data_IF_795763484634
#
_entry.id   IF_795763484634
#
_cell.length_a   1.000
_cell.length_b   1.000
_cell.length_c   1.000
_cell.angle_alpha   90.00
_cell.angle_beta   90.00
_cell.angle_gamma   90.00
#
_symmetry.space_group_name_H-M   'P 1'
#
loop_
_entity.id
_entity.type
_entity.pdbx_description
1 polymer ?
#
# COMPACT_ATOMS: atom_id res chain seq x y z
N UNK A 1 -9.22 51.96 19.96
CA UNK A 1 -8.45 50.82 19.06
C UNK A 1 -8.82 49.84 18.53
N UNK A 2 -9.70 49.88 17.54
CA UNK A 2 -9.77 48.12 17.41
C UNK A 2 -8.95 47.33 17.12
N UNK A 3 -8.76 46.15 17.69
CA UNK A 3 -7.94 44.91 17.03
C UNK A 3 -8.58 44.53 15.99
N UNK A 4 -7.58 44.86 15.05
CA UNK A 4 -7.65 43.98 13.86
C UNK A 4 -7.39 42.62 13.92
N UNK A 5 -8.22 41.47 14.12
CA UNK A 5 -7.86 40.23 14.15
C UNK A 5 -7.53 39.76 13.21
N UNK A 6 -6.22 39.46 13.63
CA UNK A 6 -5.19 38.55 12.03
C UNK A 6 -5.33 37.75 11.47
N UNK A 7 -5.59 37.47 10.50
CA UNK A 7 -6.71 36.32 9.92
C UNK A 7 -5.27 34.92 8.91
N UNK A 8 -4.78 34.16 9.57
CA UNK A 8 -3.75 33.14 8.72
C UNK A 8 -4.10 33.00 7.41
N UNK A 9 -2.92 32.92 6.67
CA UNK A 9 -3.24 32.47 5.25
C UNK A 9 -3.76 31.14 5.24
N UNK A 10 -4.44 30.50 4.07
CA UNK A 10 -5.23 29.45 4.02
C UNK A 10 -4.42 28.93 2.71
N UNK A 11 -3.64 29.12 1.99
CA UNK A 11 -2.70 28.57 0.80
C UNK A 11 -1.65 29.23 1.09
N UNK A 12 -0.62 28.67 -0.10
CA UNK A 12 0.67 29.12 -0.38
C UNK A 12 0.21 30.84 -0.95
N UNK A 13 -1.10 30.83 -1.69
CA UNK A 13 -1.21 32.28 -2.66
C UNK A 13 -1.95 32.86 -2.45
N UNK A 14 -2.38 32.92 -0.43
CA UNK A 14 -3.37 33.90 0.05
C UNK A 14 -2.11 34.83 0.34
N UNK A 15 -2.85 35.91 0.91
CA UNK A 15 -1.90 37.50 1.62
C UNK A 15 -1.09 37.85 0.19
N UNK A 16 -1.61 37.47 -0.96
CA UNK A 16 -0.49 38.35 -2.07
C UNK A 16 1.53 38.09 -1.64
N UNK A 17 1.61 36.60 -0.94
CA UNK A 17 2.61 36.57 -0.76
C UNK A 17 3.50 36.00 -2.07
N UNK A 18 4.67 36.24 -2.60
CA UNK A 18 5.60 36.37 -3.69
C UNK A 18 6.26 34.87 -3.42
N UNK A 19 6.00 33.77 -3.64
CA UNK A 19 6.75 32.94 -3.40
C UNK A 19 8.29 32.92 -4.13
N UNK A 20 8.28 33.14 -5.06
CA UNK A 20 9.00 33.02 -6.44
C UNK A 20 10.16 34.57 -5.95
N UNK A 21 10.00 35.68 -4.95
CA UNK A 21 10.58 36.25 -4.35
C UNK A 21 10.40 37.02 -2.59
N UNK A 22 10.47 35.49 -2.06
CA UNK A 22 9.80 35.83 -0.59
C UNK A 22 10.47 36.75 0.04
N UNK A 23 9.87 37.52 0.64
CA UNK A 23 10.50 39.04 1.48
C UNK A 23 10.57 38.57 3.07
N UNK A 24 11.70 37.84 3.55
CA UNK A 24 11.84 37.50 4.72
C UNK A 24 10.85 38.40 5.92
N UNK A 25 11.13 39.54 5.55
CA UNK A 25 10.40 40.15 6.59
C UNK A 25 9.85 40.34 7.15
N UNK A 26 8.72 39.49 5.89
CA UNK A 26 6.95 39.57 5.88
C UNK A 26 6.40 38.28 6.91
N UNK A 27 5.56 38.19 7.90
CA UNK A 27 4.77 37.90 8.70
C UNK A 27 4.18 36.75 7.76
N UNK A 28 3.69 36.69 7.28
CA UNK A 28 3.07 36.06 6.02
C UNK A 28 3.34 34.61 5.87
N UNK A 29 4.55 34.72 5.51
CA UNK A 29 5.71 33.32 5.00
C UNK A 29 6.23 32.67 6.40
N UNK A 30 6.05 33.08 7.53
CA UNK A 30 5.74 32.70 8.50
C UNK A 30 4.79 31.71 8.74
N UNK A 31 3.44 32.52 8.53
CA UNK A 31 2.24 31.66 9.08
C UNK A 31 1.72 30.86 8.29
N UNK A 32 2.04 30.70 6.50
CA UNK A 32 2.00 29.92 5.79
C UNK A 32 2.73 28.63 6.12
N UNK A 33 3.99 28.23 6.48
CA UNK A 33 4.44 27.60 7.20
C UNK A 33 4.00 26.83 7.87
N UNK A 34 3.75 27.91 8.89
CA UNK A 34 3.38 27.24 10.35
C UNK A 34 2.07 26.15 10.34
N UNK A 35 1.25 26.54 9.70
CA UNK A 35 -0.34 26.23 9.16
C UNK A 35 0.08 24.80 8.59
N UNK A 36 0.79 25.23 7.53
CA UNK A 36 1.21 23.87 6.65
C UNK A 36 1.31 22.70 7.27
N UNK A 37 2.64 23.03 8.29
CA UNK A 37 2.89 22.25 9.21
C UNK A 37 1.78 21.18 10.21
N UNK A 38 1.30 22.68 10.76
CA UNK A 38 0.08 21.79 11.91
C UNK A 38 -0.66 20.87 10.94
N UNK A 39 -1.24 21.30 9.69
CA UNK A 39 -1.89 20.58 8.82
C UNK A 39 -1.24 19.08 8.67
N UNK A 40 0.20 19.26 8.16
CA UNK A 40 0.41 17.75 8.27
C UNK A 40 0.59 16.87 9.44
N UNK A 41 1.16 17.76 10.41
CA UNK A 41 1.09 17.06 11.69
C UNK A 41 -0.29 16.43 12.16
N UNK A 42 -1.32 17.24 11.93
CA UNK A 42 -2.85 16.61 12.10
C UNK A 42 -3.16 15.20 11.29
N UNK A 43 -3.14 15.44 9.88
CA UNK A 43 -2.98 14.47 9.41
C UNK A 43 -2.38 12.87 9.64
N UNK A 44 -0.93 13.28 10.10
CA UNK A 44 -0.07 11.97 10.82
C UNK A 44 -0.28 11.67 12.12
N UNK A 45 -1.26 11.97 12.79
CA UNK A 45 -1.54 12.09 14.40
C UNK A 45 -0.22 12.66 15.08
N UNK A 46 0.48 13.47 14.45
CA UNK A 46 1.84 14.15 15.21
C UNK A 46 1.20 15.48 16.28
N UNK A 47 1.96 15.70 17.15
CA UNK A 47 1.74 16.94 18.20
C UNK A 47 2.76 17.67 17.43
N UNK A 48 2.41 19.04 16.99
CA UNK A 48 2.93 20.06 16.81
C UNK A 48 3.93 20.59 17.80
N UNK A 49 5.06 20.83 17.58
CA UNK A 49 5.77 21.41 18.42
C UNK A 49 5.37 22.31 19.16
N UNK A 50 5.20 22.75 20.37
CA UNK A 50 5.06 23.60 21.07
C UNK A 50 5.43 24.96 20.89
N UNK A 51 6.68 25.02 20.41
CA UNK A 51 7.96 25.87 20.16
C UNK A 51 7.21 26.73 18.95
N UNK A 52 6.82 26.03 18.33
CA UNK A 52 5.94 26.92 16.49
C UNK A 52 5.18 27.61 17.39
N UNK A 53 4.38 27.77 18.12
CA UNK A 53 3.54 28.72 18.65
C UNK A 53 4.00 29.74 19.53
N UNK A 54 5.21 29.45 20.21
CA UNK A 54 5.75 30.53 20.53
C UNK A 54 6.08 31.28 20.09
N UNK A 55 6.75 31.08 18.84
CA UNK A 55 7.38 32.21 17.82
C UNK A 55 6.80 33.26 17.40
N UNK A 56 7.21 34.58 18.05
CA UNK A 56 6.31 35.99 18.18
C UNK A 56 5.93 36.42 16.61
N UNK A 57 4.65 36.49 16.45
CA UNK A 57 4.18 37.28 15.06
C UNK A 57 4.84 38.38 14.70
N UNK A 58 5.49 38.68 15.42
CA UNK A 58 6.23 40.45 15.13
C UNK A 58 7.65 40.99 15.11
N UNK A 59 8.37 39.37 15.21
CA UNK A 59 9.92 39.57 15.87
C UNK A 59 10.73 39.07 14.07
N UNK A 60 11.45 39.52 13.74
CA UNK A 60 12.78 38.92 12.83
C UNK A 60 12.79 37.63 12.87
N UNK A 61 12.75 36.68 12.00
CA UNK A 61 13.09 34.95 12.06
C UNK A 61 14.14 34.69 13.28
N UNK A 62 13.85 34.22 14.59
CA UNK A 62 15.22 33.78 15.43
C UNK A 62 15.67 32.28 14.61
N UNK A 63 16.78 32.34 15.01
CA UNK A 63 17.25 30.88 14.78
C UNK A 63 16.51 29.95 15.33
N UNK A 64 16.21 30.10 17.03
CA UNK A 64 15.17 29.07 17.28
C UNK A 64 13.78 28.78 16.46
N UNK A 65 13.89 29.78 15.68
CA UNK A 65 12.43 29.42 15.03
C UNK A 65 12.52 28.55 13.78
N UNK A 66 13.89 28.95 13.53
CA UNK A 66 14.53 27.99 11.86
C UNK A 66 14.85 26.94 12.55
N UNK A 67 15.64 26.54 13.59
CA UNK A 67 15.59 25.64 14.05
C UNK A 67 14.23 24.24 14.58
N UNK A 68 13.24 24.90 15.12
CA UNK A 68 11.99 24.46 15.37
C UNK A 68 11.65 23.67 14.07
N UNK A 69 10.70 24.84 12.77
CA UNK A 69 10.73 24.41 11.59
C UNK A 69 11.35 23.43 10.87
N UNK A 70 12.56 23.26 11.07
CA UNK A 70 13.19 22.32 10.41
C UNK A 70 13.03 21.05 11.09
N UNK A 71 13.38 21.12 12.59
CA UNK A 71 13.15 19.77 13.42
C UNK A 71 11.36 19.62 12.93
N UNK A 72 10.68 20.25 13.19
CA UNK A 72 9.50 20.16 12.97
C UNK A 72 9.27 19.00 11.47
N UNK A 73 9.42 19.57 10.65
CA UNK A 73 9.98 19.22 9.01
C UNK A 73 10.62 17.50 9.12
N UNK A 74 11.67 17.32 9.59
CA UNK A 74 12.12 16.43 9.59
C UNK A 74 11.20 15.20 10.72
N UNK A 75 10.72 15.61 11.67
CA UNK A 75 10.02 14.86 12.64
C UNK A 75 8.89 14.53 11.75
N UNK A 76 8.14 15.22 10.55
CA UNK A 76 7.08 14.72 9.73
C UNK A 76 7.45 13.25 8.68
N UNK A 77 8.86 14.23 8.12
CA UNK A 77 8.86 13.15 6.98
C UNK A 77 8.49 11.44 6.75
N UNK A 78 9.25 11.14 7.82
CA UNK A 78 8.96 9.71 8.54
C UNK A 78 7.49 8.98 8.14
N UNK A 79 6.51 9.82 8.29
CA UNK A 79 5.14 9.85 8.13
C UNK A 79 4.19 9.67 7.01
N UNK A 80 5.35 10.46 6.20
CA UNK A 80 4.72 10.50 4.49
C UNK A 80 5.20 9.40 3.39
N UNK A 81 4.72 9.05 2.12
CA UNK A 81 4.88 8.52 1.50
C UNK A 81 6.05 9.33 0.29
N UNK A 82 7.00 8.66 0.44
CA UNK A 82 8.04 9.49 -0.96
C UNK A 82 7.27 8.92 -2.08
N UNK A 83 6.81 9.69 -2.62
CA UNK A 83 6.08 9.47 -4.01
C UNK A 83 7.09 9.86 -5.20
N UNK A 84 8.60 9.92 -5.09
CA UNK A 84 9.19 9.87 -6.32
C UNK A 84 9.88 8.99 -5.49
N UNK A 85 10.24 8.13 -5.02
CA UNK A 85 10.65 6.61 -5.24
C UNK A 85 10.11 5.54 -6.37
N UNK A 86 10.65 5.05 -7.31
CA UNK A 86 10.42 4.33 -8.23
C UNK A 86 11.20 2.97 -8.24
N UNK A 87 12.14 2.72 -7.43
CA UNK A 87 13.12 1.25 -7.60
C UNK A 87 12.22 0.75 -6.47
N UNK A 88 10.96 0.37 -6.40
CA UNK A 88 10.23 -0.74 -5.92
C UNK A 88 10.83 -1.92 -6.05
N UNK A 89 11.01 -3.09 -5.13
CA UNK A 89 11.14 -4.20 -5.42
C UNK A 89 9.78 -4.76 -6.38
N UNK A 90 10.37 -5.81 -6.99
CA UNK A 90 9.00 -6.20 -8.06
C UNK A 90 7.79 -7.07 -7.31
N UNK A 91 8.42 -7.24 -5.83
CA UNK A 91 7.29 -7.94 -4.80
C UNK A 91 6.12 -6.95 -4.13
N UNK A 92 7.00 -6.00 -4.28
CA UNK A 92 6.19 -4.79 -3.41
C UNK A 92 6.56 -4.92 -1.78
N UNK A 93 7.70 -5.90 -1.77
CA UNK A 93 7.48 -5.91 -0.42
C UNK A 93 8.21 -4.77 0.84
N UNK A 94 8.55 -4.19 -0.08
CA UNK A 94 9.74 -2.63 0.17
C UNK A 94 8.59 -1.19 0.25
N UNK A 95 7.26 -1.38 -0.56
CA UNK A 95 5.67 -0.40 -0.89
C UNK A 95 5.27 -0.19 0.66
N UNK A 96 5.15 0.99 1.27
CA UNK A 96 5.51 2.37 0.62
C UNK A 96 6.58 2.76 1.50
N UNK A 97 7.54 3.42 0.61
CA UNK A 97 9.09 4.04 0.79
C UNK A 97 8.80 5.16 1.55
N UNK A 98 8.81 5.16 2.85
CA UNK A 98 8.43 6.83 3.88
C UNK A 98 9.35 7.29 2.79
N UNK A 99 9.72 9.06 3.28
CA UNK A 99 10.60 9.55 3.42
C UNK A 99 11.31 9.75 4.86
N UNK A 100 12.66 9.82 4.28
CA UNK A 100 13.43 9.94 5.66
C UNK A 100 14.00 11.68 5.33
N UNK A 101 14.79 11.89 6.80
CA UNK A 101 14.66 13.31 6.53
C UNK A 101 16.32 13.41 5.46
N UNK A 102 17.26 12.52 4.72
CA UNK A 102 18.25 13.03 4.41
C UNK A 102 17.84 12.45 2.66
N UNK A 103 16.70 11.93 2.67
CA UNK A 103 16.28 11.33 1.65
C UNK A 103 15.99 13.31 0.95
N UNK A 104 14.71 13.80 2.30
CA UNK A 104 13.68 14.43 1.78
C UNK A 104 15.18 16.14 1.03
N UNK A 105 15.80 16.31 2.24
CA UNK A 105 16.73 17.05 2.26
C UNK A 105 17.45 17.40 1.13
N UNK A 106 17.90 16.06 0.50
CA UNK A 106 18.81 16.10 -0.84
C UNK A 106 17.84 16.15 -1.96
N UNK A 107 16.34 15.88 -1.73
CA UNK A 107 15.50 15.98 -2.73
C UNK A 107 16.03 17.48 -3.55
N UNK A 108 15.45 18.12 -4.88
CA UNK A 108 15.86 18.78 -5.43
C UNK A 108 14.68 20.13 -4.77
N UNK A 109 15.68 21.30 -4.44
CA UNK A 109 15.12 22.72 -3.94
C UNK A 109 14.61 22.52 -2.39
N UNK A 110 14.99 21.26 -1.33
CA UNK A 110 14.49 21.12 0.00
C UNK A 110 15.53 20.89 0.41
N UNK A 111 16.78 22.20 0.27
CA UNK A 111 18.02 22.18 1.57
C UNK A 111 17.91 22.72 2.32
N UNK A 112 17.14 22.23 3.11
CA UNK A 112 16.64 23.13 4.68
C UNK A 112 17.65 23.61 5.55
N UNK A 113 18.38 22.75 5.48
CA UNK A 113 19.90 22.61 6.34
C UNK A 113 20.78 24.19 6.37
N UNK A 114 20.43 24.13 4.99
CA UNK A 114 21.53 25.31 4.58
C UNK A 114 21.09 26.65 4.80
N UNK A 115 20.98 27.24 5.90
CA UNK A 115 20.51 28.84 6.40
C UNK A 115 21.32 29.76 6.38
N UNK A 116 21.12 30.98 5.89
CA UNK A 116 21.87 31.66 5.26
C UNK A 116 23.15 32.55 7.09
N UNK A 117 22.70 31.87 8.07
CA UNK A 117 23.75 32.31 9.50
C UNK A 117 22.69 33.30 10.67
N UNK A 118 23.24 32.88 11.47
CA UNK A 118 22.80 33.98 12.59
C UNK A 118 23.31 35.63 12.48
N UNK A 119 22.10 36.22 12.74
CA UNK A 119 22.58 37.79 12.38
C UNK A 119 22.53 38.40 11.12
N UNK A 120 22.60 37.34 9.83
CA UNK A 120 22.54 37.56 8.07
C UNK A 120 22.02 38.52 8.10
N UNK A 121 22.01 39.27 7.30
CA UNK A 121 21.19 40.63 6.77
C UNK A 121 20.99 40.00 5.08
N UNK A 122 21.86 38.84 4.83
CA UNK A 122 21.58 38.59 3.30
C UNK A 122 19.96 38.26 2.86
N UNK A 123 19.47 38.96 2.64
CA UNK A 123 18.35 38.98 2.52
C UNK A 123 18.19 37.74 0.91
N UNK A 124 18.64 37.69 -0.24
CA UNK A 124 18.26 36.54 -1.06
C UNK A 124 18.67 34.96 -0.45
N UNK A 125 19.44 35.03 0.32
CA UNK A 125 20.10 33.85 1.06
C UNK A 125 18.34 33.04 1.85
N UNK A 126 18.16 34.41 2.59
CA UNK A 126 17.04 33.98 3.40
C UNK A 126 15.44 33.84 2.64
N UNK A 127 15.66 34.75 1.30
CA UNK A 127 14.61 34.21 0.41
C UNK A 127 14.80 32.36 -0.48
N UNK A 128 15.73 32.18 -0.48
CA UNK A 128 16.32 30.68 -1.11
C UNK A 128 15.46 29.82 0.28
N UNK A 129 15.95 30.00 1.42
CA UNK A 129 15.78 29.14 2.37
C UNK A 129 14.26 29.01 2.70
N UNK A 130 13.77 30.15 2.43
CA UNK A 130 12.04 30.21 2.37
C UNK A 130 11.80 29.17 1.42
N UNK A 131 11.73 29.00 0.10
CA UNK A 131 11.31 28.19 -1.06
C UNK A 131 11.76 26.93 -0.73
N UNK A 132 13.15 26.55 0.17
CA UNK A 132 13.54 25.34 0.49
C UNK A 132 12.53 24.82 1.36
N UNK A 133 12.30 25.59 2.38
CA UNK A 133 10.97 25.16 3.19
C UNK A 133 9.67 24.95 2.94
N UNK A 134 9.09 25.94 2.20
CA UNK A 134 8.00 25.33 1.19
C UNK A 134 8.08 23.64 0.21
N UNK A 135 9.17 24.10 -0.18
CA UNK A 135 9.27 23.00 -1.77
C UNK A 135 9.66 21.37 -0.22
N UNK A 136 10.28 21.59 0.49
CA UNK A 136 10.01 19.93 1.39
C UNK A 136 8.75 20.06 2.21
N UNK A 137 7.82 20.90 2.55
CA UNK A 137 6.58 20.72 2.97
C UNK A 137 5.73 20.13 2.06
N UNK A 138 6.36 21.04 0.77
CA UNK A 138 5.19 20.24 -0.31
C UNK A 138 5.23 18.74 -0.92
N UNK A 139 6.60 18.45 -0.43
CA UNK A 139 6.87 16.84 -0.78
C UNK A 139 5.73 15.71 -0.06
N UNK A 140 5.93 16.48 1.90
CA UNK A 140 4.76 15.80 2.29
C UNK A 140 3.09 15.72 1.95
N UNK A 141 2.72 15.07 0.60
CA UNK A 141 1.69 15.12 0.28
C UNK A 141 1.07 13.50 0.69
N UNK A 142 1.91 12.37 0.49
CA UNK A 142 1.50 11.21 0.69
C UNK A 142 1.00 10.80 1.65
N UNK A 143 0.29 9.92 2.37
CA UNK A 143 0.41 8.78 4.01
C UNK A 143 0.01 7.13 3.88
N UNK A 144 0.56 6.32 4.47
CA UNK A 144 0.10 5.30 4.28
C UNK A 144 -1.34 5.52 5.26
N UNK A 145 -2.37 4.88 4.46
CA UNK A 145 -3.56 4.35 4.74
C UNK A 145 -3.92 3.09 5.31
N UNK A 146 -4.56 3.38 6.10
CA UNK A 146 -4.86 1.84 7.24
C UNK A 146 -6.75 2.30 7.40
N UNK A 147 -7.10 3.32 7.48
CA UNK A 147 -8.53 3.34 7.77
C UNK A 147 -9.68 2.89 6.90
N UNK A 148 -8.96 2.43 5.82
CA UNK A 148 -10.24 1.64 4.94
C UNK A 148 -10.51 0.47 5.17
N UNK A 149 -11.65 0.61 5.00
CA UNK A 149 -12.91 -1.28 5.46
C UNK A 149 -13.28 -1.31 4.15
N UNK A 150 -14.02 -2.44 3.91
CA UNK A 150 -14.40 -2.88 3.12
C UNK A 150 -15.01 -4.62 3.38
N UNK A 151 -15.67 -5.23 2.27
CA UNK A 151 -15.81 -6.45 1.95
C UNK A 151 -15.19 -7.24 1.39
N UNK A 152 -14.63 -8.66 1.41
CA UNK A 152 -14.14 -9.66 0.66
C UNK A 152 -15.10 -10.62 0.27
N UNK A 153 -15.48 -11.51 -0.85
CA UNK A 153 -16.29 -12.05 -1.08
C UNK A 153 -14.62 -13.42 -1.45
N UNK A 154 -15.04 -14.95 -1.34
CA UNK A 154 -14.02 -15.65 -1.08
C UNK A 154 -14.77 -17.07 -1.37
N UNK A 155 -14.48 -18.21 -2.39
CA UNK A 155 -15.00 -19.45 -2.65
C UNK A 155 -13.61 -20.38 -2.27
N UNK A 156 -13.97 -21.65 -1.53
CA UNK A 156 -12.90 -23.04 -1.58
C UNK A 156 -13.37 -24.30 -1.68
N UNK A 157 -12.99 -24.80 -2.34
CA UNK A 157 -13.28 -25.87 -2.70
C UNK A 157 -11.90 -27.48 -2.24
N UNK A 158 -12.35 -27.86 -1.93
CA UNK A 158 -11.24 -29.09 -1.79
C UNK A 158 -11.24 -30.43 -1.47
N UNK A 159 -11.27 -31.47 -2.73
CA UNK A 159 -11.49 -32.90 -2.54
C UNK A 159 -10.34 -33.54 -2.54
N UNK A 160 -10.34 -35.23 -1.56
CA UNK A 160 -9.39 -35.82 -1.65
C UNK A 160 -9.96 -37.18 -2.14
N UNK A 161 -8.66 -37.80 -2.47
CA UNK A 161 -9.14 -38.93 -3.09
C UNK A 161 -9.38 -39.80 -4.79
N UNK A 162 -10.29 -38.14 -5.28
CA UNK A 162 -10.65 -38.32 -6.70
C UNK A 162 -9.62 -38.60 -7.67
N UNK A 163 -9.79 -39.88 -8.91
CA UNK A 163 -8.96 -39.68 -10.29
C UNK A 163 -8.72 -38.22 -10.96
N UNK A 164 -7.17 -38.08 -10.79
CA UNK A 164 -6.85 -37.27 -11.65
C UNK A 164 -7.58 -36.06 -12.27
N UNK A 165 -8.48 -36.64 -13.09
CA UNK A 165 -9.61 -36.22 -14.34
C UNK A 165 -10.23 -35.45 -13.59
N UNK A 166 -10.94 -35.92 -12.35
CA UNK A 166 -12.12 -35.60 -11.65
C UNK A 166 -11.65 -34.68 -10.44
N UNK A 167 -10.64 -35.07 -9.57
CA UNK A 167 -10.26 -33.61 -8.60
C UNK A 167 -10.20 -32.75 -8.80
N UNK A 168 -9.74 -31.92 -9.95
CA UNK A 168 -10.13 -30.71 -10.10
C UNK A 168 -11.42 -30.78 -10.22
N UNK A 169 -12.46 -31.08 -11.22
CA UNK A 169 -13.61 -30.81 -11.29
C UNK A 169 -14.26 -30.83 -10.35
N UNK A 170 -14.20 -31.75 -8.66
CA UNK A 170 -15.05 -31.77 -8.07
C UNK A 170 -14.43 -30.62 -7.07
N UNK A 171 -13.55 -30.08 -6.60
CA UNK A 171 -13.01 -29.09 -6.16
C UNK A 171 -13.56 -27.81 -6.83
N UNK A 172 -13.42 -27.49 -7.80
CA UNK A 172 -14.47 -26.82 -8.57
C UNK A 172 -15.58 -26.46 -8.44
N UNK A 173 -16.35 -27.74 -8.51
CA UNK A 173 -17.81 -27.91 -8.51
C UNK A 173 -18.09 -27.45 -6.79
N UNK A 174 -17.26 -28.01 -5.85
CA UNK A 174 -17.31 -27.78 -4.34
C UNK A 174 -17.22 -26.08 -4.24
N UNK A 175 -15.97 -25.40 -4.99
CA UNK A 175 -15.86 -23.82 -4.46
C UNK A 175 -17.44 -23.38 -5.23
N UNK A 176 -17.44 -23.54 -6.46
CA UNK A 176 -18.54 -22.64 -7.06
C UNK A 176 -19.95 -23.11 -6.36
N UNK A 177 -20.41 -24.45 -5.93
CA UNK A 177 -21.81 -24.76 -5.46
C UNK A 177 -21.94 -23.50 -4.05
N UNK A 178 -23.08 -22.82 -4.02
CA UNK A 178 -23.89 -21.90 -3.41
C UNK A 178 -23.56 -20.90 -3.57
N UNK A 179 -23.74 -19.88 -2.38
CA UNK A 179 -23.57 -18.53 -2.67
C UNK A 179 -21.53 -18.34 -1.72
N UNK A 180 -20.97 -17.37 -2.17
CA UNK A 180 -19.56 -17.10 -1.98
C UNK A 180 -19.52 -16.55 -0.57
N UNK A 181 -18.93 -17.13 0.20
CA UNK A 181 -18.56 -16.82 1.44
C UNK A 181 -18.03 -15.45 1.36
N UNK A 182 -18.96 -14.19 2.63
CA UNK A 182 -18.45 -12.45 2.58
C UNK A 182 -17.88 -12.57 4.03
N UNK A 183 -16.85 -11.62 4.14
CA UNK A 183 -16.75 -11.00 5.07
C UNK A 183 -15.82 -9.47 4.78
N UNK A 184 -15.83 -9.28 6.14
CA UNK A 184 -15.23 -7.73 6.21
C UNK A 184 -13.69 -7.82 6.41
N UNK A 185 -12.55 -6.65 5.85
CA UNK A 185 -11.33 -6.25 6.58
C UNK A 185 -11.52 -4.96 6.57
N UNK A 186 -10.85 -4.22 7.70
CA UNK A 186 -9.98 -3.00 8.37
C UNK A 186 -9.07 -2.43 8.12
N UNK A 187 -8.24 -2.76 7.59
CA UNK A 187 -6.72 -2.63 6.82
C UNK A 187 -6.13 -2.85 5.60
N UNK A 188 -5.32 -2.28 4.71
CA UNK A 188 -4.41 -2.67 4.09
C UNK A 188 -3.09 -3.02 4.73
N UNK A 189 -2.14 -4.27 4.11
CA UNK A 189 -2.28 -5.09 2.86
C UNK A 189 -3.60 -5.90 3.14
N UNK A 190 -3.70 -5.90 1.52
CA UNK A 190 -5.22 -6.83 1.16
C UNK A 190 -4.63 -8.06 0.00
N UNK A 191 -4.83 -9.34 0.87
CA UNK A 191 -4.72 -10.29 -0.49
C UNK A 191 -5.81 -10.58 -1.28
N UNK A 192 -5.86 -10.99 -2.26
CA UNK A 192 -6.93 -11.76 -3.21
C UNK A 192 -5.84 -12.25 -4.48
N UNK A 193 -6.54 -13.50 -5.01
CA UNK A 193 -6.32 -14.53 -5.65
C UNK A 193 -7.60 -15.32 -6.28
N UNK A 194 -6.99 -16.15 -7.34
CA UNK A 194 -8.05 -16.86 -8.14
C UNK A 194 -7.35 -17.95 -8.64
N UNK A 195 -7.06 -19.27 -8.21
CA UNK A 195 -6.32 -20.34 -8.35
C UNK A 195 -6.86 -21.84 -8.28
N UNK A 196 -6.77 -22.83 -9.20
CA UNK A 196 -7.22 -23.98 -8.86
C UNK A 196 -5.72 -24.82 -8.66
N UNK A 197 -5.75 -25.82 -8.57
CA UNK A 197 -4.00 -26.64 -8.26
C UNK A 197 -4.45 -28.20 -7.43
N UNK A 198 -3.64 -28.92 -7.79
CA UNK A 198 -3.58 -30.30 -7.24
C UNK A 198 -1.98 -30.44 -6.55
N UNK A 199 -2.22 -31.82 -5.90
CA UNK A 199 -1.00 -32.68 -5.43
C UNK A 199 -1.81 -33.97 -5.24
N UNK A 200 -0.21 -34.91 -5.64
CA UNK A 200 -0.41 -36.29 -5.65
C UNK A 200 -0.34 -36.82 -4.44
N UNK A 201 -0.75 -37.96 -3.97
CA UNK A 201 -0.44 -38.98 -3.45
C UNK A 201 -0.42 -40.82 -3.32
N UNK A 202 -0.23 -41.40 -2.77
CA UNK A 202 0.16 -42.70 -2.75
C UNK A 202 -1.27 -43.60 -2.35
N UNK A 203 -2.54 -44.31 -2.78
CA UNK A 203 -3.26 -44.76 -1.97
C UNK A 203 -3.37 -45.94 -1.57
N UNK A 204 -2.95 -46.77 -2.18
CA UNK A 204 -2.49 -48.43 -1.85
C UNK A 204 -1.30 -49.02 -2.19
N UNK A 205 -1.29 -50.10 -1.59
CA UNK A 205 0.37 -50.67 -1.77
C UNK A 205 0.75 -51.30 -2.94
N UNK A 206 -0.73 -50.80 -4.25
CA UNK A 206 -0.63 -51.16 -5.67
C UNK A 206 0.02 -50.68 -6.46
N UNK A 207 -0.29 -49.23 -6.10
CA UNK A 207 0.52 -48.32 -7.37
C UNK A 207 -0.49 -47.33 -7.50
N UNK A 208 -1.57 -47.09 -7.16
CA UNK A 208 -2.20 -46.21 -7.32
C UNK A 208 -2.27 -44.78 -7.21
N UNK A 209 -2.36 -43.82 -7.80
CA UNK A 209 -2.51 -42.15 -7.49
C UNK A 209 -3.66 -41.93 -7.15
N UNK A 210 -3.74 -41.51 -6.02
CA UNK A 210 -5.13 -40.41 -5.07
C UNK A 210 -4.45 -38.94 -5.52
N UNK A 211 -5.37 -38.55 -6.17
CA UNK A 211 -4.81 -36.69 -5.95
C UNK A 211 -5.87 -36.21 -5.42
N UNK A 212 -5.51 -34.86 -4.28
CA UNK A 212 -6.16 -34.05 -3.94
C UNK A 212 -6.54 -32.40 -4.76
N UNK A 213 -7.59 -32.50 -5.22
CA UNK A 213 -7.92 -31.42 -5.88
C UNK A 213 -8.04 -29.82 -5.05
N UNK A 214 -7.84 -28.46 -5.61
CA UNK A 214 -8.20 -27.53 -4.45
C UNK A 214 -8.44 -26.42 -5.50
N UNK A 215 -9.59 -25.70 -4.87
CA UNK A 215 -10.31 -24.25 -5.76
C UNK A 215 -9.75 -22.86 -5.03
N UNK A 216 -9.79 -21.95 -5.08
CA UNK A 216 -9.41 -20.57 -4.08
C UNK A 216 -9.82 -19.43 -4.76
N UNK A 217 -10.61 -18.39 -4.59
CA UNK A 217 -10.96 -17.32 -5.02
C UNK A 217 -11.39 -16.23 -3.82
N UNK A 218 -10.36 -15.09 -3.83
CA UNK A 218 -10.83 -14.36 -2.77
C UNK A 218 -10.51 -12.79 -3.81
N UNK A 219 -11.98 -12.24 -4.11
CA UNK A 219 -11.85 -10.58 -4.38
C UNK A 219 -12.03 -9.69 -3.10
N UNK A 220 -12.12 -8.37 -3.38
CA UNK A 220 -11.89 -7.30 -2.48
C UNK A 220 -12.65 -6.48 -3.27
N UNK A 221 -13.67 -5.29 -2.12
CA UNK A 221 -14.67 -4.95 -2.42
C UNK A 221 -14.45 -3.57 -1.57
N UNK A 222 -13.63 -2.49 -1.87
CA UNK A 222 -13.77 -0.97 -0.88
C UNK A 222 -15.14 -0.05 -0.58
N UNK A 223 -15.67 -0.54 0.44
CA UNK A 223 -16.85 0.32 0.87
C UNK A 223 -16.83 1.10 1.70
N UNK A 224 -15.99 1.10 2.60
CA UNK A 224 -16.09 2.40 3.37
C UNK A 224 -14.92 3.10 3.94
N UNK A 225 -14.55 3.92 4.00
CA UNK A 225 -13.14 5.18 4.50
C UNK A 225 -12.90 6.10 5.27
N UNK A 226 -12.74 6.03 6.38
CA UNK A 226 -12.86 7.33 7.49
C UNK A 226 -11.69 8.45 7.08
N UNK A 227 -12.15 9.37 6.64
CA UNK A 227 -11.23 10.53 5.70
C UNK A 227 -10.52 11.31 6.94
N UNK A 228 -9.37 11.05 7.07
CA UNK A 228 -8.23 11.57 8.04
C UNK A 228 -8.43 12.99 7.96
N UNK A 229 -8.58 13.84 6.49
CA UNK A 229 -9.18 14.75 6.91
C UNK A 229 -10.46 15.23 6.20
N UNK A 230 -11.20 16.11 7.00
CA UNK A 230 -12.94 15.97 6.76
C UNK A 230 -13.33 16.84 5.13
N UNK A 231 -12.14 17.90 5.30
CA UNK A 231 -12.38 19.09 4.01
C UNK A 231 -11.33 18.90 2.79
N UNK A 232 -10.52 18.32 3.25
CA UNK A 232 -8.95 18.00 2.18
C UNK A 232 -9.74 16.79 0.72
N UNK A 233 -9.63 17.34 -0.21
CA UNK A 233 -9.65 16.09 -1.31
C UNK A 233 -8.09 15.57 -1.73
N UNK A 234 -8.49 14.43 -1.97
CA UNK A 234 -7.03 13.36 -2.23
C UNK A 234 -7.20 12.14 -3.02
N UNK A 235 -6.65 11.67 -3.29
CA UNK A 235 -6.53 10.57 -4.39
C UNK A 235 -6.09 9.34 -3.45
N UNK A 236 -7.21 8.55 -3.31
CA UNK A 236 -6.90 7.23 -3.37
C UNK A 236 -5.77 6.03 -4.13
N UNK A 237 -5.06 5.83 -3.79
CA UNK A 237 -4.21 5.09 -4.86
C UNK A 237 -3.73 3.51 -4.35
N UNK A 238 -4.43 2.72 -4.95
CA UNK A 238 -4.12 1.10 -4.53
C UNK A 238 -3.10 1.23 -5.75
N UNK A 239 -1.87 0.25 -5.29
CA UNK A 239 -0.97 -0.37 -5.92
C UNK A 239 -1.10 -1.99 -5.67
N UNK A 240 -0.44 -2.82 -6.62
CA UNK A 240 -1.07 -4.22 -6.34
C UNK A 240 0.29 -4.89 -7.54
N UNK A 241 0.52 -6.06 -7.05
CA UNK A 241 0.99 -6.88 -8.07
C UNK A 241 0.41 -7.99 -8.32
N UNK A 242 0.09 -8.34 -9.40
CA UNK A 242 -0.28 -9.78 -9.89
C UNK A 242 0.95 -10.49 -10.44
N UNK A 243 1.06 -11.60 -9.56
CA UNK A 243 1.79 -13.02 -10.44
C UNK A 243 1.23 -14.23 -10.41
N UNK A 244 2.09 -15.59 -10.96
CA UNK A 244 1.37 -16.63 -11.58
C UNK A 244 1.58 -17.09 -9.98
N UNK A 245 0.82 -18.41 -9.48
CA UNK A 245 0.44 -18.22 -8.09
C UNK A 245 1.71 -18.93 -7.28
N UNK A 246 2.28 -18.68 -6.00
CA UNK A 246 3.37 -18.88 -5.41
C UNK A 246 3.07 -20.48 -4.08
N UNK A 247 4.07 -21.01 -3.98
CA UNK A 247 3.96 -22.19 -2.97
C UNK A 247 2.76 -23.06 -3.25
N UNK A 248 3.01 -24.41 -2.19
CA UNK A 248 2.79 -25.49 -2.49
C UNK A 248 1.45 -25.42 -2.39
N UNK A 249 0.12 -26.06 -2.40
CA UNK A 249 -0.73 -26.54 -2.11
C UNK A 249 -0.81 -27.40 -0.75
N UNK A 250 -1.86 -27.59 -0.12
CA UNK A 250 -1.91 -28.35 1.22
C UNK A 250 -1.69 -29.77 0.65
N UNK A 251 -0.96 -30.41 1.72
CA UNK A 251 0.07 -31.26 1.65
C UNK A 251 0.78 -31.73 0.83
N UNK A 252 1.34 -30.76 0.28
CA UNK A 252 2.57 -30.86 -0.80
C UNK A 252 3.74 -29.88 0.09
N UNK A 253 5.28 -30.53 -0.36
CA UNK A 253 6.18 -29.98 0.32
C UNK A 253 6.63 -28.64 -1.54
N UNK A 254 6.76 -29.08 -1.89
CA UNK A 254 6.96 -27.93 -3.77
C UNK A 254 6.04 -27.61 -4.24
N UNK A 255 6.03 -26.45 -4.82
CA UNK A 255 5.31 -26.34 -5.86
C UNK A 255 6.25 -26.33 -7.46
N UNK A 256 5.95 -28.07 -8.10
CA UNK A 256 6.32 -28.01 -9.26
C UNK A 256 6.26 -27.42 -10.50
N UNK A 257 4.75 -27.15 -10.37
CA UNK A 257 4.90 -26.29 -11.82
C UNK A 257 3.76 -25.04 -11.32
N UNK A 258 3.78 -23.71 -11.93
CA UNK A 258 2.90 -22.95 -11.65
C UNK A 258 2.44 -22.34 -12.82
N UNK A 259 1.15 -21.93 -13.49
CA UNK A 259 0.60 -21.56 -14.63
C UNK A 259 -0.12 -20.29 -13.92
N UNK A 260 0.24 -19.38 -15.02
CA UNK A 260 -0.35 -17.91 -15.00
C UNK A 260 -1.36 -18.00 -15.96
N UNK A 261 -2.59 -17.45 -14.78
CA UNK A 261 -4.31 -17.71 -15.81
C UNK A 261 -4.60 -16.77 -14.98
N UNK A 262 -5.03 -15.57 -16.00
CA UNK A 262 -5.74 -14.01 -15.32
C UNK A 262 -7.19 -14.50 -15.69
N UNK A 263 -7.71 -15.59 -16.14
CA UNK A 263 -9.14 -15.47 -16.78
C UNK A 263 -9.36 -14.61 -17.43
N UNK A 264 -11.00 -14.11 -17.04
CA UNK A 264 -11.72 -12.97 -17.68
C UNK A 264 -11.18 -12.18 -15.99
N UNK A 265 -10.26 -11.53 -15.24
CA UNK A 265 -10.43 -11.04 -14.49
C UNK A 265 -10.22 -9.50 -14.44
N UNK A 266 -9.63 -9.40 -16.20
CA UNK A 266 -9.25 -7.67 -16.26
C UNK A 266 -7.97 -7.25 -15.78
N UNK A 267 -7.40 -8.03 -15.35
CA UNK A 267 -6.19 -8.00 -14.16
C UNK A 267 -5.20 -7.85 -15.43
N UNK A 268 -3.61 -7.64 -15.37
CA UNK A 268 -2.84 -6.94 -16.17
C UNK A 268 -1.38 -7.91 -15.16
N UNK A 269 -0.68 -9.29 -15.58
CA UNK A 269 0.52 -9.25 -14.99
C UNK A 269 1.65 -8.31 -14.23
N UNK A 270 2.11 -8.12 -13.22
CA UNK A 270 3.17 -7.33 -12.72
C UNK A 270 2.82 -6.22 -11.92
N UNK A 271 3.14 -5.42 -11.63
CA UNK A 271 2.64 -4.04 -10.96
C UNK A 271 1.88 -3.11 -11.46
N UNK A 272 0.33 -2.95 -11.37
CA UNK A 272 -0.15 -2.24 -11.39
C UNK A 272 -0.65 -1.13 -10.72
N UNK A 273 -1.20 0.07 -10.80
CA UNK A 273 -1.68 0.85 -9.86
C UNK A 273 -3.68 1.68 -10.25
N UNK A 274 -3.70 1.61 -9.40
CA UNK A 274 -5.49 2.37 -9.67
C UNK A 274 -5.48 3.78 -8.81
N UNK A 275 -5.86 4.59 -9.75
CA UNK A 275 -5.65 6.10 -8.73
C UNK A 275 -7.05 6.35 -8.82
N UNK A 276 -7.63 7.15 -7.93
CA UNK A 276 -9.39 7.11 -7.85
C UNK A 276 -9.52 8.19 -6.98
N UNK A 277 -9.70 9.77 -7.58
CA UNK A 277 -10.07 11.14 -7.23
C UNK A 277 -11.09 11.19 -5.56
N UNK A 278 -11.04 11.46 -4.92
CA UNK A 278 -12.08 11.22 -3.43
C UNK A 278 -12.25 12.50 -3.11
N UNK A 279 -13.37 12.64 -3.54
CA UNK A 279 -14.12 13.70 -2.67
C UNK A 279 -14.78 13.80 -1.81
N UNK A 280 -15.68 14.52 -1.02
CA UNK A 280 -15.89 14.80 -0.13
C UNK A 280 -17.45 13.65 0.20
N UNK A 281 -17.95 13.93 -0.81
CA UNK A 281 -19.51 12.81 -1.11
C UNK A 281 -19.34 11.87 -1.88
N UNK A 282 -18.56 11.60 -2.37
CA UNK A 282 -17.92 10.06 -2.74
C UNK A 282 -18.32 8.97 -2.33
N UNK A 283 -19.17 8.14 -3.01
CA UNK A 283 -19.27 6.61 -2.73
C UNK A 283 -18.35 5.79 -2.93
N UNK A 284 -17.84 4.68 -2.05
CA UNK A 284 -16.34 3.74 -2.70
C UNK A 284 -17.35 2.52 -2.91
N UNK A 285 -16.71 2.36 -4.11
CA UNK A 285 -17.05 0.71 -4.76
C UNK A 285 -15.87 0.64 -5.50
N UNK A 286 -14.88 0.13 -5.03
CA UNK A 286 -13.71 0.34 -5.74
C UNK A 286 -13.51 -1.38 -5.58
N UNK A 287 -13.44 -2.21 -6.63
CA UNK A 287 -13.44 -3.64 -6.95
C UNK A 287 -11.84 -4.18 -7.43
N UNK A 288 -11.06 -5.27 -6.36
CA UNK A 288 -10.15 -5.70 -6.48
C UNK A 288 -9.75 -7.55 -6.67
N UNK A 289 -8.99 -7.69 -7.68
CA UNK A 289 -8.99 -9.43 -7.62
C UNK A 289 -10.05 -10.44 -8.55
N UNK A 290 -10.85 -9.38 -9.61
CA UNK A 290 -11.90 -10.21 -10.59
C UNK A 290 -13.10 -10.98 -10.05
N UNK A 291 -13.70 -11.14 -11.14
CA UNK A 291 -15.11 -12.26 -10.16
C UNK A 291 -14.29 -13.56 -9.29
N UNK A 292 -15.44 -13.77 -7.97
CA UNK A 292 -14.69 -14.99 -7.31
C UNK A 292 -15.25 -15.95 -7.87
N UNK A 293 -16.10 -16.16 -9.01
CA UNK A 293 -16.33 -16.95 -9.64
C UNK A 293 -15.30 -17.58 -10.80
N UNK A 294 -14.12 -16.99 -11.44
CA UNK A 294 -13.75 -16.86 -12.58
C UNK A 294 -12.34 -17.86 -12.23
N UNK A 295 -12.83 -19.01 -11.33
CA UNK A 295 -11.36 -19.62 -11.15
C UNK A 295 -11.48 -20.51 -11.74
N UNK A 296 -9.83 -20.22 -12.72
CA UNK A 296 -9.35 -20.99 -13.88
C UNK A 296 -8.91 -22.53 -13.41
N UNK A 297 -9.22 -23.73 -15.09
CA UNK A 297 -8.93 -24.81 -14.36
C UNK A 297 -7.43 -25.60 -14.52
N UNK A 298 -7.46 -25.66 -13.64
CA UNK A 298 -5.39 -26.55 -13.51
C UNK A 298 -5.40 -27.88 -14.36
N UNK A 299 -4.97 -28.14 -15.10
CA UNK A 299 -4.84 -29.24 -16.03
C UNK A 299 -2.75 -30.08 -15.73
N UNK A 300 -2.67 -29.28 -15.31
CA UNK A 300 -1.01 -29.67 -14.76
C UNK A 300 -0.80 -30.67 -13.89
N UNK A 301 0.01 -31.82 -13.69
CA UNK A 301 -0.31 -32.77 -13.38
C UNK A 301 0.80 -33.51 -12.47
N UNK A 302 0.92 -33.26 -11.14
CA UNK A 302 2.52 -33.12 -9.84
C UNK A 302 2.93 -34.74 -10.10
N UNK A 303 4.29 -35.02 -10.47
CA UNK A 303 4.38 -36.20 -10.08
C UNK A 303 5.55 -35.74 -9.03
N UNK A 304 5.25 -36.50 -7.79
CA UNK A 304 6.06 -36.84 -6.62
C UNK A 304 7.04 -37.78 -6.40
N UNK A 305 8.36 -37.71 -5.31
CA UNK A 305 8.95 -39.13 -5.23
C UNK A 305 8.42 -39.71 -4.34
N UNK A 306 8.65 -41.06 -4.84
CA UNK A 306 8.08 -42.17 -3.49
C UNK A 306 9.40 -43.03 -2.99
N UNK A 307 9.50 -43.52 -1.88
CA UNK A 307 9.81 -44.77 -1.14
C UNK A 307 9.35 -45.74 -1.04
N UNK A 308 9.59 -46.94 -1.96
CA UNK A 308 9.65 -48.23 -1.45
C UNK A 308 9.62 -48.48 0.15
N UNK A 309 8.55 -48.91 1.01
CA UNK A 309 8.64 -49.07 2.69
C UNK A 309 8.82 -50.62 2.66
N UNK A 310 9.80 -51.56 3.27
CA UNK A 310 9.14 -52.77 3.57
C UNK A 310 9.26 -53.54 5.14
N UNK A 311 8.54 -54.33 5.16
CA UNK A 311 8.08 -54.64 6.69
C UNK A 311 9.52 -55.77 7.19
N UNK A 312 9.31 -56.33 8.14
CA UNK A 312 10.45 -56.57 9.09
C UNK A 312 11.41 -57.98 8.31
N UNK A 313 9.81 -58.55 7.74
CA UNK A 313 10.44 -59.71 6.52
C UNK A 313 10.97 -59.41 5.54
N UNK A 314 11.54 -58.96 4.89
CA UNK A 314 11.44 -57.86 3.65
C UNK A 314 10.83 -57.82 2.75
N UNK A 315 9.21 -57.84 3.13
CA UNK A 315 8.54 -58.03 2.01
C UNK A 315 7.84 -56.29 1.59
N UNK A 316 7.31 -55.95 0.64
CA UNK A 316 6.84 -54.56 0.36
C UNK A 316 6.00 -54.55 1.61
N UNK A 317 5.70 -53.35 1.94
CA UNK A 317 4.62 -52.85 3.21
C UNK A 317 4.16 -51.82 2.31
N UNK A 318 4.97 -51.03 1.89
CA UNK A 318 3.68 -49.78 1.39
C UNK A 318 4.94 -48.54 0.28
N UNK A 319 4.27 -47.53 0.27
CA UNK A 319 5.23 -46.51 -0.47
C UNK A 319 5.25 -44.89 0.80
N UNK A 320 6.32 -44.45 1.22
CA UNK A 320 6.41 -43.43 1.72
C UNK A 320 6.37 -42.46 0.59
N UNK A 321 5.89 -41.09 0.88
CA UNK A 321 5.86 -40.06 -0.31
C UNK A 321 7.29 -39.28 0.06
N UNK A 322 8.31 -39.29 -0.49
CA UNK A 322 9.76 -38.56 0.28
C UNK A 322 9.29 -36.96 -0.13
N UNK A 323 9.13 -36.71 -1.15
CA UNK A 323 8.98 -35.31 -1.59
C UNK A 323 7.44 -35.16 -2.64
N UNK A 324 6.62 -34.20 -1.78
CA UNK A 324 5.16 -34.14 -2.16
C UNK A 324 5.46 -32.40 -3.42
N UNK A 325 5.02 -33.02 -4.18
CA UNK A 325 4.85 -32.00 -5.21
C UNK A 325 3.52 -31.87 -5.70
N UNK A 326 3.27 -30.24 -6.12
CA UNK A 326 1.50 -29.65 -6.70
C UNK A 326 2.03 -28.87 -7.98
N UNK A 327 1.15 -29.06 -8.39
CA UNK A 327 0.70 -27.61 -9.82
C UNK A 327 -0.66 -27.01 -9.83
N UNK A 328 -0.42 -25.30 -9.52
CA UNK A 328 -1.10 -24.61 -9.84
C UNK A 328 -1.08 -23.79 -10.55
N UNK A 329 -2.84 -23.30 -10.96
CA UNK A 329 -2.84 -22.25 -12.25
C UNK A 329 -3.69 -21.57 -11.67
N UNK A 330 -3.49 -20.38 -12.01
CA UNK A 330 -4.36 -19.14 -11.82
C UNK A 330 -3.63 -17.40 -11.54
N UNK A 331 -3.58 -16.67 -10.39
CA UNK A 331 -3.00 -15.63 -9.65
C UNK A 331 -2.94 -15.64 -8.53
N UNK A 332 -2.21 -14.98 -8.07
CA UNK A 332 -2.38 -14.06 -6.82
C UNK A 332 -1.54 -12.63 -6.61
N UNK A 333 -2.39 -12.25 -5.88
CA UNK A 333 -1.75 -10.35 -5.87
C UNK A 333 -1.92 -10.38 -4.23
N UNK A 334 -1.45 -9.18 -4.07
CA UNK A 334 -1.33 -8.30 -2.41
C UNK A 334 -1.34 -6.89 -3.28
N UNK A 335 -2.58 -6.03 -2.66
CA UNK A 335 -2.79 -4.83 -2.41
C UNK A 335 -2.75 -4.01 -1.28
N UNK A 336 -1.92 -2.92 -1.81
CA UNK A 336 -1.71 -1.66 -0.95
C UNK A 336 -2.59 -0.42 -1.06
N UNK A 337 -2.89 0.42 -0.58
CA UNK A 337 -3.42 1.75 -0.56
C UNK A 337 -2.73 2.82 0.83
N UNK A 338 -2.46 4.17 -0.31
CA UNK A 338 -1.93 5.11 0.78
C UNK A 338 -2.89 6.36 -0.10
N UNK A 339 -3.39 7.57 0.34
CA UNK A 339 -3.86 8.73 0.34
C UNK A 339 -2.29 9.86 -0.38
N UNK A 340 -2.89 10.34 -1.59
CA UNK A 340 -2.20 11.72 -1.70
C UNK A 340 -3.40 13.06 -1.39
N UNK A 341 -2.80 14.10 -1.06
CA UNK A 341 -3.11 15.30 -1.03
C UNK A 341 -2.63 16.25 -1.77
N UNK A 342 -1.76 15.81 -2.95
CA UNK A 342 -1.29 16.59 -4.09
C UNK A 342 -2.30 17.04 -5.62
N UNK A 343 -3.50 17.27 -4.84
CA UNK A 343 -4.89 17.28 -5.75
C UNK A 343 -5.08 18.81 -5.74
N UNK A 344 -5.81 19.05 -6.79
CA UNK A 344 -6.60 20.25 -6.35
C UNK A 344 -7.74 20.35 -5.06
N UNK A 345 -7.73 21.30 -4.73
CA UNK A 345 -8.67 21.77 -3.15
C UNK A 345 -7.81 20.41 -2.26
N UNK A 346 -6.75 19.32 -2.49
CA UNK A 346 -5.91 18.99 -1.33
C UNK A 346 -5.69 19.68 -0.14
N UNK A 347 -4.65 20.00 0.36
CA UNK A 347 -3.88 20.65 1.31
C UNK A 347 -4.33 21.90 1.38
N UNK A 348 -4.79 23.09 2.22
CA UNK A 348 -5.27 24.40 2.29
C UNK A 348 -4.88 24.87 3.71
N UNK A 349 -4.05 24.70 4.26
CA UNK A 349 -4.01 25.18 5.87
C UNK A 349 -4.88 25.00 6.72
N UNK A 350 -5.75 24.02 6.93
CA UNK A 350 -7.09 23.91 7.47
C UNK A 350 -7.63 23.03 8.70
#
# INVERSE_FOLDING_TARGET
MEMIQYTPPVSWDDKGMDWESPDPGNVDYYRAILEAVIERAILTNQNPNEVLYSIIQYRPWSIAAINTIRDAIYRLAPNFVNMEFDDYKDDLSDFPKMWDYYDLVNSEGCRICECPGTGSSNAAGWAEWLKSVKNAINKLTAVKFSGISGTYLSRSGAEHDPPFSESISTALREALEGEPYSGTFSSFPQEFYSWSGNTDYYRNSDGERGYCGYAQSRSIVIKTARRPHPTAECDLIFRYKVSAPSGPVSYSSVLQKSVLDLGSSGLSLGVSTIRTHWSANMEMDISIGGNVDDIPRNSSVPVSDYRTNYDSDGNVSGYSRTLGRSCKTGYEGIAYCILDFAVENGFKFQ
#
